data_IF_988239873768
#
_entry.id   IF_988239873768
#
_cell.length_a   1.000
_cell.length_b   1.000
_cell.length_c   1.000
_cell.angle_alpha   90.00
_cell.angle_beta   90.00
_cell.angle_gamma   90.00
#
_symmetry.space_group_name_H-M   'P 1'
#
loop_
_entity.id
_entity.type
_entity.pdbx_description
1 polymer ?
#
# COMPACT_ATOMS: atom_id res chain seq x y z
N UNK A 1 4.04 7.31 -15.00
CA UNK A 1 3.41 8.61 -14.19
C UNK A 1 3.31 8.35 -12.74
N UNK A 2 3.37 9.50 -12.16
CA UNK A 2 3.54 9.55 -10.50
C UNK A 2 2.34 10.10 -10.10
N UNK A 3 1.54 9.66 -8.82
CA UNK A 3 0.75 10.14 -8.11
C UNK A 3 1.29 10.47 -6.81
N UNK A 4 1.77 11.94 -6.68
CA UNK A 4 2.22 12.13 -5.57
C UNK A 4 1.03 13.31 -4.54
N UNK A 5 0.85 12.04 -3.33
CA UNK A 5 0.28 12.41 -2.05
C UNK A 5 0.55 12.67 -0.55
N UNK A 6 1.49 13.39 -0.89
CA UNK A 6 2.31 13.91 0.00
C UNK A 6 1.67 15.28 1.00
N UNK A 7 1.79 14.72 2.22
CA UNK A 7 1.18 16.27 3.22
C UNK A 7 -0.60 16.28 2.92
N UNK A 8 -1.09 15.43 2.30
CA UNK A 8 -2.28 15.11 2.56
C UNK A 8 -3.15 14.76 3.62
N UNK A 9 -2.95 14.99 4.72
CA UNK A 9 -3.19 14.26 6.30
C UNK A 9 -4.72 13.68 6.70
N UNK A 10 -5.28 14.39 5.76
CA UNK A 10 -7.00 14.04 5.63
C UNK A 10 -7.47 13.25 4.88
N UNK A 11 -6.40 12.84 3.69
CA UNK A 11 -6.53 11.85 2.78
C UNK A 11 -7.34 10.35 3.17
N UNK A 12 -8.11 10.16 2.81
CA UNK A 12 -8.89 8.67 3.44
C UNK A 12 -9.06 7.69 2.61
N UNK A 13 -9.02 8.11 0.86
CA UNK A 13 -8.73 7.01 0.01
C UNK A 13 -8.17 7.25 -1.25
N UNK A 14 -7.58 6.18 -2.14
CA UNK A 14 -7.05 6.38 -2.86
C UNK A 14 -7.16 4.94 -3.58
N UNK A 15 -7.56 5.58 -4.82
CA UNK A 15 -7.90 3.96 -6.03
C UNK A 15 -7.55 4.85 -7.09
N UNK A 16 -6.10 3.94 -7.69
CA UNK A 16 -6.02 4.26 -9.10
C UNK A 16 -5.30 3.18 -9.64
N UNK A 17 -6.64 2.24 -10.11
CA UNK A 17 -6.46 0.41 -10.77
C UNK A 17 -6.08 0.95 -12.50
N UNK A 18 -5.12 0.08 -12.90
CA UNK A 18 -4.34 0.22 -14.23
C UNK A 18 -4.25 1.31 -14.71
N UNK A 19 -3.33 1.69 -14.39
CA UNK A 19 -2.57 3.04 -15.05
C UNK A 19 -0.92 2.62 -14.61
N UNK A 20 -0.36 3.68 -15.17
CA UNK A 20 1.35 3.48 -15.25
C UNK A 20 2.06 4.21 -14.02
N UNK A 21 1.34 3.88 -12.54
CA UNK A 21 1.83 4.95 -11.60
C UNK A 21 3.08 3.77 -11.18
N UNK A 22 3.92 4.65 -10.69
CA UNK A 22 5.35 4.35 -9.97
C UNK A 22 5.70 5.02 -8.42
N UNK A 23 4.15 5.16 -7.77
CA UNK A 23 4.16 6.25 -6.69
C UNK A 23 4.88 5.54 -5.80
N UNK A 24 5.54 5.85 -4.53
CA UNK A 24 6.66 4.92 -3.67
C UNK A 24 6.18 5.78 -1.85
N UNK A 25 5.20 6.46 -1.59
CA UNK A 25 5.28 6.95 -0.34
C UNK A 25 3.87 7.41 -0.07
N UNK A 26 2.84 6.52 0.71
CA UNK A 26 1.98 7.15 1.46
C UNK A 26 2.12 7.37 2.93
N UNK A 27 3.42 7.59 3.37
CA UNK A 27 4.16 7.16 4.93
C UNK A 27 3.23 9.05 6.07
N UNK A 28 3.33 9.87 4.69
CA UNK A 28 2.21 11.30 5.13
C UNK A 28 0.89 11.21 5.47
N UNK A 29 -0.38 9.91 4.93
CA UNK A 29 -1.56 9.56 5.15
C UNK A 29 -1.60 8.96 5.77
N UNK A 30 -1.51 9.47 7.22
CA UNK A 30 -2.31 8.45 8.39
C UNK A 30 -3.85 8.07 8.19
N UNK A 31 -4.06 9.30 7.53
CA UNK A 31 -5.86 9.14 7.82
C UNK A 31 -6.23 8.13 7.15
N UNK A 32 -5.57 7.34 6.13
CA UNK A 32 -5.69 6.87 4.61
C UNK A 32 -6.26 5.44 5.35
N UNK A 33 -7.56 5.24 4.76
CA UNK A 33 -8.20 4.04 4.97
C UNK A 33 -8.44 2.96 3.74
N UNK A 34 -8.38 3.50 2.24
CA UNK A 34 -8.59 2.54 1.31
C UNK A 34 -7.19 2.89 0.62
N UNK A 35 -6.22 2.09 -0.26
CA UNK A 35 -5.62 1.78 -0.64
C UNK A 35 -5.84 0.97 -1.80
N UNK A 36 -5.96 1.24 -3.13
CA UNK A 36 -6.51 0.32 -4.13
C UNK A 36 -5.54 0.89 -5.57
N UNK A 37 -4.45 -0.05 -5.95
CA UNK A 37 -3.40 0.32 -6.64
C UNK A 37 -3.38 -0.57 -7.89
N UNK A 38 -4.04 -2.13 -7.72
CA UNK A 38 -3.90 -3.03 -8.82
C UNK A 38 -3.43 -2.49 -10.03
N UNK A 39 -2.97 -3.31 -10.60
CA UNK A 39 -2.39 -3.34 -12.34
C UNK A 39 -1.49 -2.00 -12.72
N UNK A 40 -0.70 -1.63 -11.94
CA UNK A 40 0.43 -0.47 -12.16
C UNK A 40 1.88 -1.07 -12.13
N UNK A 41 2.91 0.09 -11.98
CA UNK A 41 3.95 -0.35 -12.05
C UNK A 41 4.91 -0.11 -10.89
N UNK A 42 4.15 -0.17 -9.48
CA UNK A 42 3.99 0.62 -8.49
C UNK A 42 5.55 -0.77 -7.81
N UNK A 43 6.56 -0.22 -6.82
CA UNK A 43 7.15 -0.39 -6.05
C UNK A 43 6.90 -0.30 -4.51
N UNK A 44 5.78 0.41 -4.43
CA UNK A 44 5.44 0.62 -2.53
C UNK A 44 5.79 -0.68 -1.62
N UNK A 45 6.94 -0.37 -1.30
CA UNK A 45 7.77 -1.01 -0.36
C UNK A 45 6.70 -0.93 1.01
N UNK A 46 5.79 -0.03 1.37
CA UNK A 46 6.05 0.18 2.72
C UNK A 46 4.50 0.69 2.95
N UNK A 47 4.01 0.19 4.06
CA UNK A 47 2.02 0.64 3.72
C UNK A 47 2.61 0.79 6.28
N UNK A 48 2.86 0.48 6.96
CA UNK A 48 3.60 0.19 8.07
C UNK A 48 3.27 1.90 8.68
N UNK A 49 3.12 3.06 8.31
CA UNK A 49 2.80 4.01 8.30
C UNK A 49 1.19 4.60 7.68
N UNK A 50 0.75 3.87 7.68
CA UNK A 50 -1.09 3.76 7.67
C UNK A 50 -1.49 3.35 8.70
N UNK A 51 -1.92 3.47 9.84
CA UNK A 51 -2.55 2.76 10.72
C UNK A 51 -3.94 2.62 10.49
N UNK A 52 -4.65 3.61 9.65
CA UNK A 52 -5.90 3.24 9.25
C UNK A 52 -6.80 2.40 8.53
N UNK A 53 -5.49 2.05 7.89
CA UNK A 53 -5.74 1.23 6.27
C UNK A 53 -6.78 -0.07 6.37
N UNK A 54 -7.84 -0.14 6.18
CA UNK A 54 -8.75 -1.41 6.30
C UNK A 54 -8.82 -2.10 4.50
N UNK A 55 -8.30 -1.45 3.86
CA UNK A 55 -8.47 -1.91 2.29
C UNK A 55 -7.47 -1.48 2.02
N UNK A 56 -6.91 -3.15 1.31
CA UNK A 56 -5.27 -2.73 0.26
C UNK A 56 -5.47 -3.56 -0.73
N UNK A 57 -5.28 -2.95 -1.79
CA UNK A 57 -5.19 -3.71 -3.49
C UNK A 57 -3.38 -3.67 -4.41
N UNK A 58 -2.70 -3.96 -4.04
CA UNK A 58 -1.71 -4.51 -4.94
C UNK A 58 -1.40 -5.29 -5.97
N UNK A 59 -2.42 -5.94 -6.42
CA UNK A 59 -1.95 -7.08 -7.28
C UNK A 59 -1.11 -6.73 -8.80
N UNK A 60 -1.02 -7.65 -9.24
CA UNK A 60 -0.23 -7.15 -10.46
C UNK A 60 0.89 -6.23 -10.57
N UNK A 61 1.21 -5.61 -9.64
CA UNK A 61 2.67 -4.94 -9.39
C UNK A 61 3.90 -5.71 -9.11
N UNK A 62 4.88 -5.39 -9.91
CA UNK A 62 6.23 -5.67 -8.97
C UNK A 62 6.80 -5.88 -7.93
N UNK A 63 6.06 -5.67 -7.55
CA UNK A 63 6.26 -5.67 -5.77
C UNK A 63 7.24 -7.16 -4.87
N UNK A 64 7.32 -7.39 -4.40
CA UNK A 64 8.38 -8.99 -3.44
C UNK A 64 7.58 -8.86 -2.27
N UNK A 65 8.03 -7.93 -1.35
CA UNK A 65 7.96 -7.23 0.26
C UNK A 65 7.32 -6.16 0.62
N UNK A 66 5.84 -6.30 1.14
CA UNK A 66 5.13 -5.15 1.70
C UNK A 66 5.71 -4.97 3.06
N UNK A 67 6.71 -3.79 3.62
CA UNK A 67 6.78 -3.20 4.68
C UNK A 67 5.37 -3.17 5.33
N UNK A 68 4.98 -4.14 6.56
CA UNK A 68 3.99 -3.90 7.15
C UNK A 68 4.60 -3.19 8.58
N UNK A 69 3.66 -2.79 9.87
CA UNK A 69 3.67 -2.63 10.84
C UNK A 69 3.47 -4.05 11.54
N UNK A 70 3.97 -3.89 12.77
CA UNK A 70 3.93 -5.29 13.84
C UNK A 70 2.06 -5.37 14.10
N UNK A 71 1.17 -4.28 14.27
CA UNK A 71 0.01 -4.13 14.72
C UNK A 71 -0.45 -4.95 13.20
N UNK A 72 -0.03 -4.43 12.11
CA UNK A 72 -0.98 -4.77 10.67
C UNK A 72 -0.72 -6.62 10.50
N UNK A 73 0.71 -6.85 10.48
CA UNK A 73 1.03 -7.99 10.55
C UNK A 73 0.73 -9.06 11.21
N UNK A 74 0.44 -8.76 12.33
CA UNK A 74 -0.57 -9.93 13.73
C UNK A 74 -1.71 -9.63 13.34
N UNK A 75 -2.55 -8.94 12.59
CA UNK A 75 -4.01 -9.24 12.24
C UNK A 75 -4.32 -8.81 10.39
N UNK A 76 -3.52 -9.30 9.83
CA UNK A 76 -3.96 -8.68 8.78
C UNK A 76 -5.59 -8.72 7.76
N UNK A 77 -6.27 -7.70 7.59
CA UNK A 77 -7.33 -7.65 7.52
C UNK A 77 -7.87 -8.73 6.11
N UNK A 78 -9.08 -9.08 6.14
CA UNK A 78 -9.33 -9.94 5.09
C UNK A 78 -9.35 -9.15 3.49
N UNK A 79 -9.57 -8.14 3.65
CA UNK A 79 -9.64 -6.93 2.35
C UNK A 79 -8.15 -6.58 1.94
N UNK A 80 -7.23 -7.15 2.55
CA UNK A 80 -5.87 -7.35 1.89
C UNK A 80 -5.49 -8.19 1.14
N UNK A 81 -5.00 -7.52 0.07
CA UNK A 81 -4.55 -8.53 -1.56
C UNK A 81 -3.21 -7.76 -2.28
N UNK A 82 -2.60 -9.21 -2.57
CA UNK A 82 -0.98 -8.87 -2.79
C UNK A 82 -0.95 -10.14 -3.96
N UNK A 83 -0.36 -10.37 -4.96
CA UNK A 83 0.13 -11.81 -5.56
C UNK A 83 1.12 -12.36 -4.74
N UNK A 84 0.36 -13.94 -4.87
CA UNK A 84 0.61 -14.93 -4.51
C UNK A 84 2.13 -15.49 -3.85
N UNK A 85 3.12 -14.90 -4.60
CA UNK A 85 4.61 -14.57 -4.77
C UNK A 85 4.94 -13.20 -3.67
N UNK A 86 4.38 -12.69 -3.37
CA UNK A 86 4.99 -11.65 -2.35
C UNK A 86 4.43 -11.78 -1.21
N UNK A 87 5.46 -11.27 0.23
CA UNK A 87 5.13 -11.28 1.17
C UNK A 87 4.64 -9.34 2.29
N UNK A 88 3.86 -9.88 3.13
CA UNK A 88 4.08 -9.08 4.13
C UNK A 88 5.05 -9.19 5.07
N UNK A 89 5.85 -7.63 5.52
CA UNK A 89 7.13 -8.41 6.66
C UNK A 89 7.23 -6.89 7.30
N UNK A 90 7.89 -6.83 8.62
CA UNK A 90 8.34 -5.63 9.17
C UNK A 90 9.38 -5.26 8.61
N UNK A 91 10.35 -6.42 8.08
CA UNK A 91 11.50 -5.96 7.36
C UNK A 91 11.74 -6.84 5.57
N UNK A 92 11.85 -6.11 4.75
CA UNK A 92 11.92 -6.43 3.22
C UNK A 92 13.39 -6.13 2.99
N UNK A 93 14.25 -6.32 4.06
CA UNK A 93 15.95 -6.48 3.57
C UNK A 93 16.31 -8.13 2.97
#
# INVERSE_FOLDING_TARGET
TNINVQHLAILEKITAPRNVLTSKDTSTNPALQLLVLNDNDIEISDVSMNPALNTFAIENNPVSCIRVSADQLANIPLNWTKDAGDTYSEDCN
#
